data_IF_965033191579
#
_entry.id   IF_965033191579
#
_cell.length_a   1.000
_cell.length_b   1.000
_cell.length_c   1.000
_cell.angle_alpha   90.00
_cell.angle_beta   90.00
_cell.angle_gamma   90.00
#
_symmetry.space_group_name_H-M   'P 1'
#
loop_
_entity.id
_entity.type
_entity.pdbx_description
1 polymer ?
#
# COMPACT_ATOMS: atom_id res chain seq x y z
N UNK A 1 -2.61 8.74 15.02
CA UNK A 1 -3.48 7.04 14.89
C UNK A 1 -2.76 6.32 15.20
N UNK A 2 -2.95 5.41 15.09
CA UNK A 2 -1.96 4.31 15.59
C UNK A 2 -2.69 2.60 14.52
N UNK A 3 -2.07 2.26 13.76
CA UNK A 3 -2.54 1.01 12.89
C UNK A 3 -1.57 -0.22 13.35
N UNK A 4 -1.97 -1.26 14.16
CA UNK A 4 -1.53 -2.62 14.86
C UNK A 4 -1.85 -3.70 14.50
N UNK A 5 -1.29 -4.48 14.82
CA UNK A 5 -1.68 -5.74 14.96
C UNK A 5 -1.35 -6.65 16.33
N UNK A 6 -1.87 -7.54 16.23
CA UNK A 6 -1.83 -8.39 17.90
C UNK A 6 -1.79 -9.34 17.28
N UNK A 7 -0.85 -10.09 17.68
CA UNK A 7 -0.57 -11.96 17.82
C UNK A 7 -1.06 -12.57 16.64
N UNK A 8 -1.01 -11.54 15.47
CA UNK A 8 -1.73 -12.53 14.09
C UNK A 8 -1.09 -13.82 13.88
N UNK A 9 -2.14 -14.55 13.55
CA UNK A 9 -1.58 -16.26 13.01
C UNK A 9 -2.94 -15.78 11.64
N UNK A 10 -1.94 -16.18 10.42
CA UNK A 10 -2.86 -16.50 9.47
C UNK A 10 -1.89 -17.63 8.36
N UNK A 11 -2.88 -18.49 7.70
CA UNK A 11 -2.63 -19.53 6.95
C UNK A 11 -3.83 -19.61 5.91
N UNK A 12 -3.46 -19.35 4.50
CA UNK A 12 -4.25 -19.69 3.15
C UNK A 12 -5.21 -20.65 3.33
N UNK A 13 -4.91 -22.17 3.92
CA UNK A 13 -5.29 -23.52 3.92
C UNK A 13 -5.49 -23.93 5.66
N UNK A 14 -6.70 -24.06 5.93
CA UNK A 14 -7.20 -24.69 7.40
C UNK A 14 -6.30 -25.72 7.76
N UNK A 15 -5.12 -26.54 7.25
CA UNK A 15 -4.50 -27.54 7.52
C UNK A 15 -2.89 -27.00 6.65
N UNK A 16 -2.58 -26.11 6.32
CA UNK A 16 -1.40 -25.74 6.08
C UNK A 16 -0.53 -25.06 6.99
N UNK A 17 0.55 -24.86 6.57
CA UNK A 17 1.71 -24.20 7.78
C UNK A 17 0.84 -22.73 7.92
N UNK A 18 1.51 -22.42 8.81
CA UNK A 18 0.78 -20.93 9.17
C UNK A 18 1.79 -20.04 8.22
N UNK A 19 1.55 -18.98 7.51
CA UNK A 19 2.27 -18.03 6.98
C UNK A 19 2.90 -16.62 7.68
N UNK A 20 2.07 -16.79 8.87
CA UNK A 20 2.45 -15.83 9.84
C UNK A 20 1.71 -16.30 11.24
N UNK A 21 2.68 -16.16 11.72
CA UNK A 21 2.87 -16.70 13.33
C UNK A 21 2.93 -15.72 14.72
N UNK A 22 2.30 -15.30 15.17
CA UNK A 22 2.53 -14.31 16.70
C UNK A 22 3.17 -12.58 16.10
N UNK A 23 2.71 -12.86 14.99
CA UNK A 23 3.23 -11.13 14.06
C UNK A 23 2.42 -10.04 15.01
N UNK A 24 3.13 -9.13 15.42
CA UNK A 24 2.83 -7.62 16.38
C UNK A 24 3.79 -7.08 15.83
N UNK A 25 3.29 -5.86 15.42
CA UNK A 25 3.70 -3.96 14.50
C UNK A 25 2.61 -3.38 15.22
N UNK A 26 3.47 -1.97 15.26
CA UNK A 26 2.59 -0.77 15.44
C UNK A 26 3.47 0.10 14.37
N UNK A 27 2.27 0.98 13.59
CA UNK A 27 2.66 1.92 12.52
C UNK A 27 1.52 3.35 13.02
N UNK A 28 2.46 4.30 13.19
CA UNK A 28 2.06 5.59 13.94
C UNK A 28 1.60 6.66 12.58
N UNK A 29 0.92 7.42 12.52
CA UNK A 29 0.67 8.29 11.84
C UNK A 29 1.88 9.32 11.44
N UNK A 30 2.31 9.43 10.71
CA UNK A 30 3.75 10.27 10.37
C UNK A 30 4.72 9.43 10.01
N UNK A 31 4.62 7.98 10.65
CA UNK A 31 6.03 7.71 10.97
C UNK A 31 6.04 6.85 9.21
N UNK A 32 7.34 6.62 9.02
CA UNK A 32 7.56 5.52 7.73
C UNK A 32 8.54 4.28 8.16
N UNK A 33 7.53 3.31 8.04
CA UNK A 33 8.13 1.75 8.75
C UNK A 33 8.37 1.16 7.65
N UNK A 34 9.51 0.57 7.32
CA UNK A 34 10.54 -0.58 6.42
C UNK A 34 10.37 -1.70 7.24
N UNK A 35 9.69 -2.49 6.10
CA UNK A 35 9.08 -4.12 6.80
C UNK A 35 10.49 -4.52 5.12
N UNK A 36 11.11 -5.01 5.72
CA UNK A 36 12.79 -6.81 5.02
C UNK A 36 12.54 -7.54 5.94
N UNK A 37 12.28 -8.53 4.66
CA UNK A 37 12.30 -9.69 5.21
C UNK A 37 13.07 -10.47 3.54
N UNK A 38 12.85 -11.41 3.18
CA UNK A 38 13.43 -12.44 2.33
C UNK A 38 11.82 -12.94 1.60
N UNK A 39 12.28 -13.45 0.19
CA UNK A 39 10.82 -13.85 -0.65
C UNK A 39 10.29 -14.82 0.74
N UNK A 40 8.79 -14.78 0.12
CA UNK A 40 8.12 -15.75 1.09
C UNK A 40 7.60 -16.03 2.15
N UNK A 41 8.01 -14.63 2.91
CA UNK A 41 8.20 -14.88 4.51
C UNK A 41 6.91 -14.01 4.91
N UNK A 42 5.98 -13.76 3.99
CA UNK A 42 4.69 -13.41 4.19
C UNK A 42 4.28 -11.97 4.27
N UNK A 43 5.10 -10.97 3.75
CA UNK A 43 5.33 -9.68 3.62
C UNK A 43 3.87 -9.16 3.13
N UNK A 44 3.52 -9.24 2.06
CA UNK A 44 2.35 -9.41 1.01
C UNK A 44 1.28 -9.86 1.68
N UNK A 45 1.24 -10.82 2.45
CA UNK A 45 0.28 -11.79 2.87
C UNK A 45 -0.62 -10.45 4.66
N UNK A 46 1.21 -9.87 5.17
CA UNK A 46 0.47 -9.01 6.43
C UNK A 46 0.50 -7.98 6.02
N UNK A 47 0.57 -6.84 4.52
CA UNK A 47 -0.12 -5.93 3.84
C UNK A 47 -1.27 -6.65 3.70
N UNK A 48 -2.17 -7.39 3.46
CA UNK A 48 -3.23 -7.91 2.79
C UNK A 48 -4.20 -8.05 4.25
N UNK A 49 -3.62 -8.28 5.51
CA UNK A 49 -4.43 -8.29 6.91
C UNK A 49 -4.56 -7.00 6.98
N UNK A 50 -3.76 -6.16 7.11
CA UNK A 50 -3.43 -4.71 7.71
C UNK A 50 -4.62 -4.01 7.08
N UNK A 51 -4.50 -3.87 5.20
CA UNK A 51 -5.52 -3.42 4.84
C UNK A 51 -6.72 -4.10 4.50
N UNK A 52 -7.39 -4.97 5.34
CA UNK A 52 -8.53 -6.11 5.38
C UNK A 52 -9.06 -6.75 4.14
N UNK A 53 -8.02 -6.82 3.24
CA UNK A 53 -8.05 -7.77 2.30
C UNK A 53 -8.33 -9.37 2.80
N UNK A 54 -7.80 -9.70 4.33
CA UNK A 54 -7.66 -11.24 4.46
C UNK A 54 -8.11 -10.66 6.00
N UNK A 55 -9.09 -12.09 6.64
CA UNK A 55 -8.85 -11.73 7.84
C UNK A 55 -7.87 -13.00 8.90
N UNK A 56 -7.43 -12.07 9.70
CA UNK A 56 -6.48 -13.11 10.73
C UNK A 56 -7.36 -14.66 11.31
N UNK A 57 -6.53 -15.91 11.54
CA UNK A 57 -7.13 -16.66 11.68
C UNK A 57 -7.32 -16.96 13.48
N UNK A 58 -6.33 -15.71 14.01
CA UNK A 58 -5.93 -15.26 15.39
C UNK A 58 -5.62 -14.25 15.66
N UNK A 59 -5.75 -13.13 16.50
CA UNK A 59 -5.14 -11.99 16.91
C UNK A 59 -6.14 -10.87 16.00
N UNK A 60 -5.64 -9.84 16.14
CA UNK A 60 -6.61 -9.04 15.32
C UNK A 60 -5.61 -7.49 14.47
N UNK A 61 -6.66 -6.49 13.86
CA UNK A 61 -5.77 -5.54 13.16
C UNK A 61 -6.55 -4.31 13.82
N UNK A 62 -5.68 -3.59 14.21
CA UNK A 62 -7.03 -2.51 15.43
C UNK A 62 -6.22 -1.23 14.31
N UNK A 63 -7.54 -0.19 14.34
CA UNK A 63 -7.09 1.01 13.97
C UNK A 63 -7.41 1.61 15.18
N UNK A 64 -6.51 2.74 15.94
CA UNK A 64 -7.17 3.10 17.50
C UNK A 64 -7.69 2.53 18.30
N UNK A 65 -7.63 1.18 18.23
CA UNK A 65 -7.94 0.47 19.02
C UNK A 65 -9.54 -0.54 18.28
N UNK A 66 -10.06 0.06 17.26
CA UNK A 66 -10.97 -0.59 16.88
C UNK A 66 -10.61 -1.23 15.29
N UNK A 67 -11.40 -2.28 15.12
CA UNK A 67 -11.01 -2.98 14.16
C UNK A 67 -11.92 -1.98 12.69
N UNK A 68 -10.75 -2.53 12.06
CA UNK A 68 -10.91 -1.47 10.56
C UNK A 68 -12.75 -1.52 10.21
N UNK A 69 -13.24 -2.53 9.99
CA UNK A 69 -14.94 -2.85 9.92
C UNK A 69 -15.62 -1.88 10.48
N UNK A 70 -15.07 -1.19 11.58
CA UNK A 70 -15.87 -0.23 12.95
C UNK A 70 -15.66 1.54 11.84
N UNK A 71 -14.77 1.93 10.80
CA UNK A 71 -15.06 2.96 9.70
C UNK A 71 -16.15 2.64 8.93
N UNK A 72 -16.98 4.00 8.98
CA UNK A 72 -17.71 3.93 7.47
C UNK A 72 -17.14 4.79 6.31
N UNK A 73 -17.22 4.21 5.00
CA UNK A 73 -16.60 5.39 4.01
C UNK A 73 -15.63 4.31 3.47
N UNK A 74 -14.46 4.91 2.43
CA UNK A 74 -13.52 4.25 2.21
C UNK A 74 -12.57 4.31 3.59
N UNK A 75 -11.71 2.77 3.01
CA UNK A 75 -10.90 2.28 3.94
C UNK A 75 -9.72 3.04 4.61
N UNK A 76 -9.30 3.14 6.03
CA UNK A 76 -8.45 4.79 5.56
C UNK A 76 -6.72 4.08 5.86
N UNK A 77 -7.16 2.46 5.54
CA UNK A 77 -5.35 1.93 5.41
C UNK A 77 -5.54 1.76 3.85
N UNK A 78 -5.08 1.74 2.84
CA UNK A 78 -4.50 1.79 1.46
C UNK A 78 -3.43 1.29 1.19
N UNK A 79 -3.65 -0.40 0.47
CA UNK A 79 -2.46 -0.68 -0.02
C UNK A 79 -1.98 -0.41 -1.76
N UNK A 80 -0.61 -0.21 -1.95
CA UNK A 80 -0.03 0.18 -3.13
C UNK A 80 0.82 -1.44 -3.61
N UNK A 81 0.37 -2.44 -4.49
CA UNK A 81 0.55 -3.59 -5.03
C UNK A 81 2.05 -3.77 -5.91
N UNK A 82 2.62 -4.12 -5.93
CA UNK A 82 3.66 -4.65 -6.68
C UNK A 82 3.23 -4.87 -8.30
N UNK A 83 2.02 -5.24 -8.58
CA UNK A 83 1.87 -5.57 -9.70
C UNK A 83 0.51 -4.96 -9.78
N UNK A 84 0.35 -3.79 -10.26
CA UNK A 84 -1.11 -2.86 -10.44
C UNK A 84 -2.10 -3.44 -11.69
N UNK A 85 -1.50 -4.03 -12.83
CA UNK A 85 -2.64 -5.22 -13.60
C UNK A 85 -3.41 -6.00 -12.82
N UNK A 86 -2.86 -6.13 -11.97
CA UNK A 86 -3.80 -7.45 -11.29
C UNK A 86 -4.98 -6.78 -10.02
N UNK A 87 -5.10 -5.44 -10.01
CA UNK A 87 -5.45 -4.93 -8.64
C UNK A 87 -6.98 -3.41 -10.05
N UNK A 88 -7.18 -3.54 -10.89
CA UNK A 88 -7.20 -3.08 -11.95
C UNK A 88 -8.65 -3.55 -12.99
N UNK A 89 -10.08 -3.43 -13.19
CA UNK A 89 -10.31 -4.27 -14.22
C UNK A 89 -9.77 -3.36 -15.69
N UNK A 90 -9.51 -4.49 -16.00
CA UNK A 90 -8.97 -4.46 -17.59
C UNK A 90 -9.82 -4.27 -18.85
N UNK A 91 -11.33 -4.05 -18.23
CA UNK A 91 -12.69 -3.70 -18.98
C UNK A 91 -12.93 -2.91 -19.14
N UNK A 92 -12.25 -1.80 -17.65
CA UNK A 92 -12.79 -0.26 -17.61
C UNK A 92 -11.69 0.27 -17.74
N UNK A 93 -12.00 1.65 -18.97
CA UNK A 93 -11.32 3.31 -18.98
C UNK A 93 -10.81 3.15 -17.36
N UNK A 94 -9.56 4.05 -17.39
CA UNK A 94 -8.85 4.41 -16.11
C UNK A 94 -8.88 5.05 -15.67
N UNK A 95 -10.23 6.44 -15.68
CA UNK A 95 -10.88 7.47 -15.49
C UNK A 95 -11.99 6.98 -14.90
N UNK A 96 -12.64 5.82 -14.96
CA UNK A 96 -13.96 5.35 -14.25
C UNK A 96 -13.13 4.11 -13.14
N UNK A 97 -11.97 3.74 -13.26
CA UNK A 97 -11.28 3.14 -12.30
C UNK A 97 -10.76 3.91 -10.87
N UNK A 98 -10.61 5.42 -11.32
CA UNK A 98 -10.30 6.63 -10.48
C UNK A 98 -11.21 6.85 -9.70
N UNK A 99 -12.59 6.77 -10.53
CA UNK A 99 -13.83 7.64 -9.97
C UNK A 99 -14.58 6.32 -9.18
N UNK A 100 -13.89 5.40 -9.20
CA UNK A 100 -14.78 4.69 -8.13
C UNK A 100 -14.42 4.63 -6.39
N UNK A 101 -13.37 5.33 -6.42
CA UNK A 101 -13.15 6.24 -4.57
C UNK A 101 -13.31 7.67 -4.55
N UNK A 102 -14.05 8.27 -5.65
CA UNK A 102 -13.90 9.67 -6.05
C UNK A 102 -12.87 9.81 -6.86
N UNK A 103 -12.79 11.07 -7.69
CA UNK A 103 -12.12 11.66 -8.82
C UNK A 103 -11.09 11.77 -7.72
N UNK A 104 -9.48 11.75 -7.61
CA UNK A 104 -8.73 12.77 -7.06
C UNK A 104 -8.23 13.92 -7.57
N UNK A 105 -8.23 14.94 -6.98
CA UNK A 105 -7.73 16.32 -7.23
C UNK A 105 -6.51 16.23 -8.11
N UNK A 106 -7.17 17.70 -8.69
CA UNK A 106 -5.79 17.59 -9.95
C UNK A 106 -4.47 17.45 -9.92
N UNK A 107 -4.68 18.34 -8.50
CA UNK A 107 -3.35 18.63 -7.90
C UNK A 107 -2.56 17.18 -8.13
N UNK A 108 -3.42 15.80 -7.44
CA UNK A 108 -2.66 14.98 -7.21
C UNK A 108 -2.57 14.13 -8.57
N UNK A 109 -2.69 14.30 -9.27
CA UNK A 109 -2.62 13.70 -11.10
C UNK A 109 -1.76 14.53 -11.78
N UNK A 110 -1.54 15.72 -11.39
CA UNK A 110 -0.62 16.55 -11.85
C UNK A 110 1.12 15.88 -11.43
N UNK A 111 0.79 15.89 -10.08
CA UNK A 111 1.98 15.66 -9.14
C UNK A 111 2.36 14.09 -9.52
N UNK A 112 1.69 13.48 -9.93
CA UNK A 112 2.11 12.08 -10.52
C UNK A 112 1.99 11.95 -11.90
N UNK A 113 1.82 13.01 -12.55
CA UNK A 113 1.97 13.03 -14.12
C UNK A 113 1.38 11.88 -14.79
N UNK A 114 0.03 12.03 -14.68
CA UNK A 114 -0.95 11.47 -15.15
C UNK A 114 -1.55 12.25 -16.11
N UNK A 115 -1.44 12.18 -17.38
CA UNK A 115 -2.06 12.98 -18.74
C UNK A 115 -3.75 12.20 -18.44
N UNK A 116 -4.26 13.90 -19.16
CA UNK A 116 -5.57 13.85 -19.40
C UNK A 116 -6.00 12.95 -20.32
N UNK A 117 -5.20 12.59 -21.67
CA UNK A 117 -5.99 11.65 -22.40
C UNK A 117 -5.53 9.92 -21.72
N UNK A 118 -4.87 9.51 -20.93
CA UNK A 118 -4.98 8.74 -20.26
C UNK A 118 -6.01 8.31 -19.57
N UNK A 119 -6.94 9.00 -18.70
CA UNK A 119 -8.02 8.87 -18.25
C UNK A 119 -9.11 7.96 -19.66
N UNK A 120 -9.31 8.03 -20.67
CA UNK A 120 -9.71 7.09 -21.87
C UNK A 120 -9.50 6.07 -22.09
N UNK A 121 -7.94 5.48 -21.56
CA UNK A 121 -7.55 4.30 -22.20
C UNK A 121 -7.89 3.69 -21.31
N UNK A 122 -7.54 2.24 -21.63
CA UNK A 122 -7.78 0.81 -20.58
C UNK A 122 -6.53 0.66 -20.24
N UNK A 123 -6.22 -0.27 -18.69
CA UNK A 123 -5.29 -0.51 -18.28
C UNK A 123 -4.13 -1.50 -19.58
N UNK A 124 -4.41 -2.45 -20.20
CA UNK A 124 -3.24 -2.58 -21.04
C UNK A 124 -2.83 -1.46 -21.99
N UNK A 125 -3.11 -0.75 -22.00
CA UNK A 125 -2.53 0.40 -22.86
C UNK A 125 -1.61 1.15 -22.40
N UNK A 126 -1.23 0.92 -21.05
CA UNK A 126 -0.24 1.93 -20.25
C UNK A 126 0.76 0.44 -20.32
N UNK A 127 2.09 1.47 -20.04
CA UNK A 127 2.98 1.06 -19.08
C UNK A 127 3.07 0.61 -18.16
N UNK A 128 3.86 -0.21 -17.48
CA UNK A 128 3.62 -0.37 -15.53
C UNK A 128 3.67 0.47 -14.98
N UNK A 129 4.63 1.58 -15.50
CA UNK A 129 5.17 2.79 -14.35
C UNK A 129 4.05 3.66 -14.61
N UNK A 130 3.28 3.75 -15.72
CA UNK A 130 2.27 4.44 -16.24
C UNK A 130 0.71 4.09 -15.06
N UNK A 131 0.57 2.59 -15.40
CA UNK A 131 -0.46 2.12 -14.56
C UNK A 131 -0.43 2.17 -12.78
N UNK A 132 1.03 2.19 -12.53
CA UNK A 132 1.46 2.36 -11.20
C UNK A 132 1.05 3.34 -10.46
N UNK A 133 1.03 4.59 -11.13
CA UNK A 133 0.87 5.42 -10.88
C UNK A 133 -1.29 6.49 -11.14
N UNK A 134 -1.34 5.41 -11.70
CA UNK A 134 -2.90 5.75 -11.40
C UNK A 134 -3.01 4.71 -9.93
N UNK A 135 -2.77 3.66 -9.93
CA UNK A 135 -2.74 2.93 -8.87
C UNK A 135 -2.52 3.81 -6.95
N UNK A 136 -1.45 5.20 -7.44
CA UNK A 136 -0.95 5.53 -6.60
C UNK A 136 -2.69 6.48 -6.24
N UNK A 137 -2.69 7.10 -7.37
CA UNK A 137 -3.80 8.45 -6.87
C UNK A 137 -5.10 7.72 -6.84
N UNK A 138 -5.54 6.51 -7.32
CA UNK A 138 -6.93 5.62 -6.17
C UNK A 138 -6.42 5.50 -4.50
N UNK A 139 -5.10 5.28 -4.32
CA UNK A 139 -5.25 4.62 -3.37
C UNK A 139 -4.53 5.99 -2.03
N UNK A 140 -4.54 7.09 -2.56
CA UNK A 140 -4.53 8.48 -2.02
C UNK A 140 -5.66 8.97 -1.51
N UNK A 141 -6.65 8.73 -1.99
CA UNK A 141 -8.01 9.07 -0.93
C UNK A 141 -7.48 10.01 0.19
N UNK A 142 -8.34 11.32 0.25
CA UNK A 142 -8.64 12.25 1.27
C UNK A 142 -8.46 11.42 2.65
N UNK A 143 -9.44 10.64 2.72
CA UNK A 143 -9.80 9.65 4.35
C UNK A 143 -8.40 8.71 4.23
N UNK A 144 -7.65 8.46 3.46
CA UNK A 144 -6.96 7.75 3.92
C UNK A 144 -5.67 8.01 5.13
N UNK A 145 -5.26 7.09 5.83
CA UNK A 145 -4.42 7.75 6.74
C UNK A 145 -2.98 6.60 7.25
N UNK A 146 -3.34 5.80 6.69
CA UNK A 146 -2.02 4.51 6.57
C UNK A 146 -2.34 4.02 4.78
N UNK A 147 -0.74 4.31 4.14
CA UNK A 147 -0.66 3.54 2.95
C UNK A 147 0.68 2.47 3.15
N UNK A 148 -0.16 1.13 2.59
CA UNK A 148 1.00 0.14 2.92
C UNK A 148 1.55 0.09 1.43
N UNK A 149 2.94 -0.07 1.13
CA UNK A 149 3.49 0.38 -0.30
C UNK A 149 4.27 -1.55 -0.53
N UNK A 150 3.60 -2.15 -1.24
CA UNK A 150 4.46 -4.09 -1.06
C UNK A 150 4.90 -3.75 -2.27
N UNK A 151 6.59 -3.39 -2.44
CA UNK A 151 7.08 -3.73 -3.38
C UNK A 151 7.03 -2.78 -4.53
N UNK A 152 6.01 -1.84 -4.17
CA UNK A 152 5.53 -0.79 -5.24
C UNK A 152 6.16 -0.09 -6.01
N UNK A 153 7.46 -0.08 -6.20
CA UNK A 153 8.23 0.89 -7.42
C UNK A 153 9.61 -0.59 -7.17
N UNK A 154 8.67 -1.46 -7.25
CA UNK A 154 10.47 -3.28 -7.89
C UNK A 154 10.57 -2.63 -9.17
N UNK A 155 9.47 -2.58 -9.89
CA UNK A 155 9.22 -3.16 -11.75
C UNK A 155 9.57 -1.39 -12.66
N UNK A 156 10.17 -0.44 -11.32
CA UNK A 156 9.95 0.16 -12.27
C UNK A 156 11.88 1.24 -12.32
N UNK A 157 11.80 1.59 -13.39
CA UNK A 157 13.40 2.33 -13.47
C UNK A 157 13.77 3.08 -12.49
N UNK A 158 14.51 3.45 -12.48
CA UNK A 158 15.57 4.10 -11.01
C UNK A 158 15.05 6.23 -11.18
N UNK A 159 14.46 6.63 -12.18
CA UNK A 159 14.28 7.99 -12.20
C UNK A 159 12.66 8.12 -11.72
N UNK A 160 12.06 6.86 -12.12
CA UNK A 160 10.20 7.26 -12.08
C UNK A 160 10.13 6.56 -10.65
N UNK A 161 10.85 5.60 -9.92
CA UNK A 161 11.11 5.24 -8.84
C UNK A 161 11.22 6.60 -7.49
N UNK A 162 12.44 7.07 -7.80
CA UNK A 162 13.14 8.22 -7.21
C UNK A 162 12.09 9.37 -6.96
N UNK A 163 11.09 9.71 -8.74
CA UNK A 163 9.96 10.69 -8.57
C UNK A 163 9.11 9.94 -7.65
N UNK A 164 8.47 8.97 -7.69
CA UNK A 164 7.53 8.55 -6.91
C UNK A 164 7.57 8.61 -5.41
N UNK A 165 8.61 8.19 -5.09
CA UNK A 165 8.82 8.20 -3.84
C UNK A 165 9.20 9.76 -3.38
N UNK A 166 9.98 10.19 -3.80
CA UNK A 166 9.89 11.95 -3.34
C UNK A 166 8.56 12.28 -3.52
N UNK A 167 7.36 11.83 -3.91
CA UNK A 167 5.90 12.34 -4.24
C UNK A 167 5.40 12.21 -3.16
N UNK A 168 5.44 10.83 -2.55
CA UNK A 168 4.80 9.89 -1.47
C UNK A 168 5.56 10.44 -0.04
N UNK A 169 6.93 10.81 0.03
CA UNK A 169 7.43 11.65 0.93
C UNK A 169 6.64 12.78 1.31
N UNK A 170 6.95 13.71 0.45
CA UNK A 170 6.03 15.20 0.61
C UNK A 170 4.14 14.90 0.94
N UNK A 171 3.75 13.85 0.32
CA UNK A 171 2.50 13.91 0.40
C UNK A 171 2.42 13.33 2.04
N UNK A 172 2.86 11.94 2.43
CA UNK A 172 2.72 11.36 3.78
C UNK A 172 2.80 12.83 5.12
N UNK A 173 3.83 13.79 4.46
CA UNK A 173 4.28 14.85 5.62
C UNK A 173 3.55 15.68 5.63
N UNK A 174 2.64 16.15 4.61
CA UNK A 174 1.77 17.35 4.50
C UNK A 174 0.47 16.26 4.90
N UNK A 175 0.23 15.40 5.13
CA UNK A 175 -1.30 14.60 5.26
C UNK A 175 -0.88 13.74 6.54
N UNK A 176 0.36 13.43 7.53
CA UNK A 176 0.44 13.02 8.26
C UNK A 176 0.06 11.65 8.03
N UNK A 177 0.03 10.80 6.97
CA UNK A 177 0.07 9.92 6.66
C UNK A 177 1.27 8.93 7.30
N UNK A 178 0.72 7.79 7.66
CA UNK A 178 1.53 6.54 8.02
C UNK A 178 1.86 5.92 6.72
N UNK A 179 3.42 5.47 6.60
CA UNK A 179 3.76 4.55 5.14
C UNK A 179 4.29 3.23 6.13
N UNK A 180 3.82 2.58 5.82
CA UNK A 180 4.18 1.31 5.53
C UNK A 180 5.17 0.59 3.99
N UNK A 181 6.42 0.28 3.94
CA UNK A 181 7.65 -0.16 3.08
C UNK A 181 8.07 -1.07 3.09
N UNK A 182 7.37 -1.73 2.04
CA UNK A 182 7.90 -3.17 1.97
C UNK A 182 8.88 -3.63 0.82
N UNK A 183 10.18 -3.85 1.23
CA UNK A 183 11.32 -3.72 0.02
C UNK A 183 12.12 -4.58 0.40
N UNK A 184 12.79 -5.13 -0.97
CA UNK A 184 14.37 -5.95 -0.78
C UNK A 184 15.59 -5.20 -0.53
N UNK A 185 15.47 -3.65 -1.11
CA UNK A 185 16.78 -3.26 -1.16
C UNK A 185 16.18 -2.39 0.55
N UNK A 186 17.84 -2.50 1.03
CA UNK A 186 18.06 -2.04 2.14
C UNK A 186 18.39 -0.19 1.91
N UNK A 187 19.08 -0.34 0.78
CA UNK A 187 19.30 0.69 0.40
C UNK A 187 17.92 2.04 0.05
N UNK A 188 17.18 1.54 -0.17
CA UNK A 188 15.52 2.05 -0.56
C UNK A 188 15.13 2.33 0.88
N UNK A 189 14.92 1.24 1.64
CA UNK A 189 14.39 1.49 3.06
C UNK A 189 15.60 2.60 4.07
N UNK A 190 16.74 2.39 4.16
CA UNK A 190 17.10 3.46 4.52
C UNK A 190 17.25 5.16 4.22
N UNK A 191 16.98 5.03 2.96
CA UNK A 191 16.42 6.40 2.29
C UNK A 191 15.54 6.92 2.25
N UNK A 192 14.07 6.05 2.63
CA UNK A 192 12.98 6.42 3.01
C UNK A 192 12.26 6.13 4.33
N UNK A 193 12.75 5.44 4.92
CA UNK A 193 12.13 4.93 6.30
C UNK A 193 12.72 5.77 7.33
N UNK A 194 11.54 5.98 8.32
CA UNK A 194 12.17 6.74 9.63
C UNK A 194 13.48 5.41 10.45
N UNK A 195 12.40 4.10 10.09
CA UNK A 195 12.48 2.87 11.21
C UNK A 195 12.45 1.67 10.35
N UNK A 196 13.16 0.63 10.61
CA UNK A 196 12.88 -0.38 9.74
C UNK A 196 13.09 -1.52 10.97
N UNK A 197 11.92 -2.72 10.66
CA UNK A 197 12.04 -4.31 11.19
C UNK A 197 12.20 -4.87 10.15
N UNK A 198 12.50 -6.45 11.01
CA UNK A 198 12.53 -7.23 10.11
C UNK A 198 11.48 -8.29 10.82
N UNK A 199 11.01 -9.25 9.78
CA UNK A 199 10.20 -10.29 10.02
C UNK A 199 10.50 -10.89 10.69
N UNK A 200 9.91 -11.70 12.25
CA UNK A 200 10.72 -12.74 12.16
C UNK A 200 10.83 -14.42 11.61
N UNK A 201 11.81 -14.81 11.56
CA UNK A 201 11.93 -16.70 10.81
C UNK A 201 10.99 -17.63 11.21
#
# INVERSE_FOLDING_TARGET
MILQTKDLRFSYSKKGAPVLEDVSLSLHSGERLGLWAPSGRGKTTLCRLLAGYERPQKGEVLLDGKPLSAYAGPCPVQMVWQHPETVVDPLLPLGKTLAESGMPEQRLLDALHIREGWLTRYPGELSGGELQRFCLARALHPAVKFLLCDESTAMLDLVTQAQIWDFLLREAASRDLGLLVVSHSAALLERVCTRTITMPE
#
